data_IF_203047773670
#
_entry.id   IF_203047773670
#
_cell.length_a   1.000
_cell.length_b   1.000
_cell.length_c   1.000
_cell.angle_alpha   90.00
_cell.angle_beta   90.00
_cell.angle_gamma   90.00
#
_symmetry.space_group_name_H-M   'P 1'
#
loop_
_entity.id
_entity.type
_entity.pdbx_description
1 polymer ?
#
# COMPACT_ATOMS: atom_id res chain seq x y z
N UNK A 1 16.40 9.40 -10.34
CA UNK A 1 16.75 8.69 -9.29
C UNK A 1 16.10 7.59 -8.52
N UNK A 2 16.48 6.56 -8.82
CA UNK A 2 15.30 5.60 -8.23
C UNK A 2 15.96 5.00 -6.67
N UNK A 3 14.97 5.10 -5.77
CA UNK A 3 14.95 4.44 -4.56
C UNK A 3 15.84 3.19 -4.45
N UNK A 4 16.66 3.28 -3.63
CA UNK A 4 17.90 1.84 -3.60
C UNK A 4 17.07 0.41 -2.83
N UNK A 5 15.71 0.25 -3.46
CA UNK A 5 15.00 -0.94 -2.63
C UNK A 5 15.50 -2.13 -3.29
N UNK A 6 15.25 -3.36 -2.35
CA UNK A 6 15.35 -4.74 -3.12
C UNK A 6 14.30 -4.95 -4.31
N UNK A 7 14.29 -5.51 -4.84
CA UNK A 7 13.38 -5.88 -6.54
C UNK A 7 12.04 -6.26 -5.72
N UNK A 8 12.16 -7.29 -4.93
CA UNK A 8 11.30 -7.90 -4.16
C UNK A 8 9.75 -6.63 -3.65
N UNK A 9 10.88 -6.01 -3.04
CA UNK A 9 10.28 -5.06 -2.18
C UNK A 9 9.71 -3.61 -3.39
N UNK A 10 10.36 -3.86 -4.05
CA UNK A 10 9.64 -2.68 -5.30
C UNK A 10 8.41 -3.25 -5.95
N UNK A 11 8.67 -4.40 -6.46
CA UNK A 11 7.38 -5.09 -7.06
C UNK A 11 6.17 -5.72 -6.24
N UNK A 12 6.26 -5.82 -4.60
CA UNK A 12 5.14 -5.51 -3.70
C UNK A 12 4.61 -4.30 -3.61
N UNK A 13 5.35 -3.16 -3.57
CA UNK A 13 5.00 -1.88 -3.55
C UNK A 13 4.18 -1.25 -5.11
N UNK A 14 4.37 -2.03 -6.09
CA UNK A 14 3.67 -1.97 -7.42
C UNK A 14 2.69 -2.76 -7.66
N UNK A 15 2.13 -3.93 -7.01
CA UNK A 15 1.01 -4.46 -7.00
C UNK A 15 0.27 -4.18 -5.45
N UNK A 16 1.09 -3.47 -4.61
CA UNK A 16 -0.16 -2.78 -3.70
C UNK A 16 -0.70 -1.64 -4.01
N UNK A 17 0.06 -0.60 -4.95
CA UNK A 17 -0.33 0.26 -5.68
C UNK A 17 -1.58 0.14 -6.65
N UNK A 18 -1.12 -0.78 -7.14
CA UNK A 18 -2.04 -1.14 -8.22
C UNK A 18 -3.15 -1.68 -8.01
N UNK A 19 -3.38 -2.34 -6.95
CA UNK A 19 -4.48 -2.58 -6.02
C UNK A 19 -5.30 -1.93 -5.51
N UNK A 20 -4.62 -0.55 -4.86
CA UNK A 20 -5.47 0.78 -4.24
C UNK A 20 -5.94 1.50 -5.00
N UNK A 21 -5.47 1.45 -6.57
CA UNK A 21 -6.02 1.70 -7.60
C UNK A 21 -7.38 1.51 -7.46
N UNK A 22 -7.61 0.52 -7.66
CA UNK A 22 -9.27 -0.35 -7.56
C UNK A 22 -10.05 -0.07 -6.41
N UNK A 23 -9.53 0.67 -5.40
CA UNK A 23 -10.13 1.07 -3.87
C UNK A 23 -11.29 2.36 -4.61
N UNK A 24 -11.14 3.37 -5.41
CA UNK A 24 -11.78 4.22 -6.28
C UNK A 24 -12.48 3.71 -7.28
N UNK A 25 -13.88 3.71 -7.86
CA UNK A 25 -14.83 4.09 -8.75
C UNK A 25 -14.26 5.59 -10.12
N UNK A 26 -12.99 5.00 -10.80
CA UNK A 26 -12.87 6.08 -11.50
C UNK A 26 -14.03 7.02 -12.67
N UNK A 27 -14.83 6.30 -13.24
CA UNK A 27 -15.73 6.80 -13.47
C UNK A 27 -17.20 7.54 -12.58
N UNK A 28 -17.39 7.17 -11.60
CA UNK A 28 -17.43 7.99 -10.33
C UNK A 28 -16.56 8.21 -9.11
N UNK A 29 -15.90 9.09 -8.86
CA UNK A 29 -14.74 9.26 -8.09
C UNK A 29 -15.87 10.04 -6.94
N UNK A 30 -16.60 10.27 -6.85
CA UNK A 30 -17.60 10.82 -5.57
C UNK A 30 -18.58 9.97 -5.28
N UNK A 31 -18.40 8.82 -5.65
CA UNK A 31 -19.42 7.52 -4.93
C UNK A 31 -19.13 6.95 -4.06
N UNK A 32 -19.03 5.94 -3.52
CA UNK A 32 -18.44 5.31 -2.25
C UNK A 32 -17.57 4.74 -2.78
N UNK A 33 -16.38 3.87 -2.32
CA UNK A 33 -15.38 2.94 -2.42
C UNK A 33 -15.78 1.46 -3.22
N UNK A 34 -15.66 1.03 -4.08
CA UNK A 34 -16.07 -0.22 -4.61
C UNK A 34 -15.66 -1.28 -3.76
N UNK A 35 -14.43 -1.11 -2.68
CA UNK A 35 -13.82 -2.11 -1.31
C UNK A 35 -14.93 -2.05 -0.52
N UNK A 36 -14.89 -3.33 0.05
CA UNK A 36 -15.75 -4.09 0.95
C UNK A 36 -14.90 -3.95 2.53
N UNK A 37 -15.09 -3.58 2.87
CA UNK A 37 -14.66 -3.27 4.45
C UNK A 37 -13.29 -4.50 4.76
N UNK A 38 -13.96 -5.63 4.49
CA UNK A 38 -12.74 -6.86 4.30
C UNK A 38 -12.17 -6.46 3.13
N UNK A 39 -11.59 -6.26 2.42
CA UNK A 39 -10.68 -5.65 1.31
C UNK A 39 -9.99 -4.82 1.82
N UNK A 40 -10.41 -3.88 2.60
CA UNK A 40 -10.06 -2.20 3.16
C UNK A 40 -8.90 -2.61 4.14
N UNK A 41 -9.48 -3.38 4.80
CA UNK A 41 -8.87 -3.98 6.51
C UNK A 41 -7.70 -4.97 6.17
N UNK A 42 -7.89 -5.68 4.81
CA UNK A 42 -6.85 -6.91 4.10
C UNK A 42 -5.56 -5.88 3.38
N UNK A 43 -5.94 -4.94 3.08
CA UNK A 43 -5.05 -3.98 2.41
C UNK A 43 -4.45 -3.08 3.37
N UNK A 44 -5.00 -3.22 4.33
CA UNK A 44 -4.37 -2.01 5.75
C UNK A 44 -3.47 -2.55 6.32
N UNK A 45 -3.63 -3.79 6.54
CA UNK A 45 -2.86 -4.61 7.28
C UNK A 45 -1.58 -5.00 6.12
N UNK A 46 -1.53 -5.28 4.95
CA UNK A 46 -1.06 -5.31 4.19
C UNK A 46 0.15 -4.20 3.98
N UNK A 47 -0.59 -3.22 3.85
CA UNK A 47 0.49 -1.88 3.64
C UNK A 47 1.13 -1.55 5.04
N UNK A 48 0.80 -1.70 5.77
CA UNK A 48 0.95 -1.31 7.32
C UNK A 48 2.58 -2.45 7.36
N UNK A 49 2.45 -3.57 6.88
CA UNK A 49 3.79 -4.67 6.86
C UNK A 49 4.55 -4.25 6.32
N UNK A 50 4.15 -3.77 4.90
CA UNK A 50 5.09 -3.31 3.50
C UNK A 50 5.65 -2.25 4.14
N UNK A 51 4.88 -1.43 4.79
CA UNK A 51 5.64 0.34 5.30
C UNK A 51 6.93 0.23 6.20
N UNK A 52 6.56 -1.12 7.22
CA UNK A 52 7.61 -1.57 8.10
C UNK A 52 9.11 -2.23 7.22
N UNK A 53 8.39 -3.32 6.74
CA UNK A 53 9.97 -3.42 5.50
C UNK A 53 10.43 -2.50 4.85
N UNK A 54 9.72 -1.36 4.04
CA UNK A 54 10.06 -0.20 3.28
C UNK A 54 11.35 0.55 4.26
N UNK A 55 10.78 0.58 5.74
CA UNK A 55 11.31 1.84 6.41
C UNK A 55 12.86 0.89 7.09
N UNK A 56 13.06 -0.48 7.05
CA UNK A 56 13.64 -0.79 7.57
C UNK A 56 15.03 -1.13 6.39
N UNK A 57 14.39 -1.23 5.31
CA UNK A 57 15.46 -0.92 4.17
C UNK A 57 16.39 -0.01 3.74
N UNK A 58 14.85 1.69 4.33
CA UNK A 58 15.98 2.58 3.91
C UNK A 58 16.65 3.16 5.31
N UNK A 59 16.83 2.37 6.31
CA UNK A 59 17.33 2.43 7.99
C UNK A 59 16.29 4.18 8.68
N UNK A 60 15.26 3.91 8.30
CA UNK A 60 14.28 4.56 9.01
C UNK A 60 13.21 3.59 9.86
N UNK A 61 12.50 4.66 10.98
CA UNK A 61 11.72 3.83 12.20
C UNK A 61 10.37 4.44 11.41
N UNK A 62 9.56 3.52 11.18
CA UNK A 62 8.21 4.17 11.10
C UNK A 62 7.30 3.71 11.99
N UNK A 63 6.77 5.01 13.09
CA UNK A 63 5.69 4.59 13.75
C UNK A 63 4.36 4.68 13.27
N UNK A 64 3.57 3.56 13.38
CA UNK A 64 2.27 3.62 12.43
C UNK A 64 1.55 3.06 13.57
N UNK A 65 0.53 4.67 13.79
CA UNK A 65 -0.82 4.30 14.68
C UNK A 65 -2.18 4.00 14.14
N UNK A 66 -2.69 2.61 14.81
CA UNK A 66 -3.70 1.81 13.92
C UNK A 66 -4.89 3.38 14.24
#
# INVERSE_FOLDING_TARGET
MALPLPADLRAELARLEARHNTALDWDDPAAPSPWTDDERRAFDAEACALAARLSTALGATVDYLP
#
